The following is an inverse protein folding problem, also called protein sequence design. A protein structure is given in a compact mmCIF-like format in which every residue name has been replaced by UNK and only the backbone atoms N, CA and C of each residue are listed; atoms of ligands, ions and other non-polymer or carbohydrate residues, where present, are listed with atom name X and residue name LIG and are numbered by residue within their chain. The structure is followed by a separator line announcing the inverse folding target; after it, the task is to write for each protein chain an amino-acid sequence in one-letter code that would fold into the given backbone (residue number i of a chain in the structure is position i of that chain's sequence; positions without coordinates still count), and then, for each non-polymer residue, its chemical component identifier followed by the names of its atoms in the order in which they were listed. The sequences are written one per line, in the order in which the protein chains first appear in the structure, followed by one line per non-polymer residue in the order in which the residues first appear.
data_IF_494504042352
#
_entry.id   IF_494504042352
#
_cell.length_a   1.000
_cell.length_b   1.000
_cell.length_c   1.000
_cell.angle_alpha   90.00
_cell.angle_beta   90.00
_cell.angle_gamma   90.00
#
_symmetry.space_group_name_H-M   'P 1'
#
loop_
_entity.id
_entity.type
_entity.pdbx_description
1 polymer ?
#
# COMPACT_ATOMS: atom_id res chain seq x y z
N UNK A 1 10.33 23.53 -18.09
CA UNK A 1 9.70 22.28 -16.83
C UNK A 1 8.56 22.27 -17.69
N UNK A 2 8.42 21.16 -18.08
CA UNK A 2 7.21 20.68 -18.45
C UNK A 2 5.96 20.56 -17.23
N UNK A 3 4.52 21.76 -17.66
CA UNK A 3 3.97 21.33 -16.54
C UNK A 3 2.80 20.36 -15.88
N UNK A 4 3.35 20.07 -15.25
CA UNK A 4 2.74 18.81 -14.50
C UNK A 4 1.11 18.85 -15.23
N UNK A 5 0.47 17.83 -15.79
CA UNK A 5 -0.66 17.88 -16.25
C UNK A 5 -1.83 17.02 -15.67
N UNK A 6 -1.58 15.91 -14.23
CA UNK A 6 -1.84 16.08 -13.15
C UNK A 6 -1.48 15.79 -12.00
N UNK A 7 -1.85 17.19 -11.30
CA UNK A 7 -1.01 17.45 -10.11
C UNK A 7 -2.09 16.59 -9.14
N UNK A 8 -1.56 15.71 -8.35
CA UNK A 8 -1.71 15.16 -7.12
C UNK A 8 -1.56 15.52 -6.06
N UNK A 9 -2.56 15.45 -4.96
CA UNK A 9 -1.99 16.29 -4.01
C UNK A 9 -1.54 15.16 -2.62
N UNK A 10 -1.88 13.73 -3.20
CA UNK A 10 -1.60 13.03 -2.07
C UNK A 10 -2.66 11.45 -2.57
N UNK A 11 -2.17 10.30 -1.29
CA UNK A 11 -3.21 9.56 -1.15
C UNK A 11 -4.28 9.91 -0.49
N UNK A 12 -5.45 10.13 -1.45
CA UNK A 12 -7.29 10.13 -0.61
C UNK A 12 -7.47 8.88 0.57
N UNK A 13 -7.36 7.88 -0.01
CA UNK A 13 -7.81 6.37 0.75
C UNK A 13 -7.53 5.14 0.02
N UNK A 14 -6.97 4.29 0.51
CA UNK A 14 -7.09 2.71 0.25
C UNK A 14 -8.23 1.69 0.23
N UNK A 15 -8.81 1.74 -0.69
CA UNK A 15 -9.95 0.69 -0.13
C UNK A 15 -9.38 -0.82 -0.96
N UNK A 16 -9.84 -2.12 0.45
CA UNK A 16 -9.86 -3.22 0.60
C UNK A 16 -11.10 -3.76 -0.23
N UNK A 17 -10.89 -5.09 -0.99
CA UNK A 17 -12.34 -5.95 -1.09
C UNK A 17 -12.08 -6.85 0.25
N UNK A 18 -12.68 -7.34 0.97
CA UNK A 18 -12.52 -8.44 1.99
C UNK A 18 -13.81 -9.07 2.46
N UNK A 19 -13.70 -10.45 2.05
CA UNK A 19 -14.85 -11.39 3.06
C UNK A 19 -15.80 -10.79 3.61
N UNK A 20 -15.24 -10.18 4.93
CA UNK A 20 -15.59 -9.82 6.11
C UNK A 20 -15.33 -8.25 6.40
N UNK A 21 -15.94 -7.25 6.07
CA UNK A 21 -15.81 -5.84 6.53
C UNK A 21 -15.93 -5.87 7.99
N UNK A 22 -16.56 -6.40 8.81
CA UNK A 22 -16.83 -5.77 9.90
C UNK A 22 -15.94 -6.53 10.80
N UNK A 23 -15.27 -7.79 10.47
CA UNK A 23 -14.18 -8.09 11.14
C UNK A 23 -12.23 -7.49 11.01
N UNK A 24 -12.43 -7.40 9.71
CA UNK A 24 -11.46 -6.43 8.87
C UNK A 24 -11.56 -5.52 9.55
N UNK A 25 -12.14 -4.31 9.70
CA UNK A 25 -12.40 -3.32 10.42
C UNK A 25 -11.59 -3.39 11.63
N UNK A 26 -12.41 -4.47 13.05
CA UNK A 26 -12.04 -4.84 13.78
C UNK A 26 -10.81 -5.01 14.18
N UNK A 27 -9.54 -5.38 13.32
CA UNK A 27 -8.54 -6.05 13.45
C UNK A 27 -7.53 -4.91 12.96
N UNK A 28 -7.73 -4.04 12.52
CA UNK A 28 -6.87 -2.69 11.84
C UNK A 28 -7.42 -1.87 13.11
N UNK A 29 -8.37 -1.32 13.60
CA UNK A 29 -8.45 -0.64 14.56
C UNK A 29 -7.80 -1.51 15.98
N UNK A 30 -8.13 -2.69 16.26
CA UNK A 30 -7.42 -3.26 17.60
C UNK A 30 -5.92 -3.40 17.32
N UNK A 31 -5.21 -3.91 15.97
CA UNK A 31 -4.15 -4.38 15.82
C UNK A 31 -3.21 -2.90 15.33
N UNK A 32 -3.40 -1.82 14.39
CA UNK A 32 -3.45 -1.21 13.81
C UNK A 32 -3.53 0.40 14.93
N UNK A 33 -4.71 0.50 15.59
CA UNK A 33 -4.62 1.53 16.30
C UNK A 33 -5.47 2.68 15.36
N UNK A 34 -6.12 2.12 14.09
CA UNK A 34 -6.74 3.22 13.76
C UNK A 34 -8.42 3.31 14.31
N UNK A 35 -8.68 4.79 13.77
CA UNK A 35 -10.44 4.57 14.84
C UNK A 35 -11.10 4.67 13.20
N UNK A 36 -12.54 3.95 13.52
CA UNK A 36 -13.65 3.92 13.03
C UNK A 36 -14.33 5.31 12.69
N UNK A 37 -14.40 5.66 11.92
CA UNK A 37 -14.90 7.39 11.40
C UNK A 37 -16.05 7.15 10.74
N UNK A 38 -16.44 6.37 9.80
CA UNK A 38 -17.56 6.33 9.41
C UNK A 38 -18.08 5.10 8.52
N UNK A 39 -19.59 4.55 8.07
CA UNK A 39 -19.90 3.18 7.84
C UNK A 39 -20.56 3.74 6.73
N UNK A 40 -20.81 2.87 6.11
CA UNK A 40 -22.23 3.06 4.77
C UNK A 40 -22.38 1.35 4.19
N UNK A 41 -23.85 1.24 5.04
CA UNK A 41 -24.35 -0.26 4.55
C UNK A 41 -25.58 -0.21 4.90
N UNK A 42 -26.30 -1.32 4.95
CA UNK A 42 -27.78 -1.54 5.17
C UNK A 42 -28.67 -0.51 6.30
N UNK A 43 -27.75 -0.30 7.35
CA UNK A 43 -28.60 1.13 8.29
C UNK A 43 -28.39 2.65 7.56
N UNK A 44 -27.36 2.81 6.36
CA UNK A 44 -27.00 4.20 5.58
C UNK A 44 -28.22 3.90 4.46
N UNK A 45 -28.80 2.71 4.17
CA UNK A 45 -29.43 2.69 2.62
C UNK A 45 -28.88 1.96 1.56
N UNK A 46 -27.76 1.47 1.53
CA UNK A 46 -27.09 0.77 1.02
C UNK A 46 -26.92 -0.32 1.02
N UNK A 47 -27.71 -1.43 0.44
CA UNK A 47 -28.21 -2.63 0.87
C UNK A 47 -27.28 -3.63 0.39
N UNK A 48 -26.68 -4.06 -0.37
CA UNK A 48 -25.72 -4.86 -1.28
C UNK A 48 -24.59 -4.91 -0.87
N UNK A 49 -23.91 -4.26 -0.09
CA UNK A 49 -22.53 -4.01 0.65
C UNK A 49 -22.32 -3.22 2.18
N UNK A 50 -21.18 -3.74 2.63
CA UNK A 50 -21.12 -2.96 3.94
C UNK A 50 -19.40 -2.23 3.96
N UNK A 51 -19.02 -1.15 4.02
CA UNK A 51 -18.28 -0.38 3.69
C UNK A 51 -17.48 0.48 5.60
N UNK A 52 -16.38 0.23 5.94
CA UNK A 52 -16.02 0.64 6.93
C UNK A 52 -14.79 1.47 6.34
N UNK A 53 -14.67 3.09 7.12
CA UNK A 53 -14.02 3.67 7.03
C UNK A 53 -12.74 4.20 8.32
N UNK A 54 -11.45 3.85 8.33
CA UNK A 54 -10.94 3.69 9.28
C UNK A 54 -9.94 4.70 9.17
N UNK A 55 -9.31 5.56 9.76
CA UNK A 55 -8.80 6.55 10.11
C UNK A 55 -7.59 6.53 10.67
N UNK A 56 -6.06 6.71 11.10
CA UNK A 56 -5.69 7.29 11.70
C UNK A 56 -4.50 8.60 11.27
N UNK A 57 -4.36 10.03 11.59
CA UNK A 57 -3.76 10.97 10.92
C UNK A 57 -4.05 10.52 9.48
N UNK A 58 -3.32 11.28 8.45
CA UNK A 58 -3.55 11.35 6.94
C UNK A 58 -3.85 9.87 6.41
N UNK A 59 -3.45 9.18 6.72
CA UNK A 59 -4.16 7.36 6.11
C UNK A 59 -5.89 7.01 6.06
N UNK A 60 -6.43 6.49 4.98
CA UNK A 60 -7.88 6.11 5.25
C UNK A 60 -7.97 5.08 4.65
N UNK A 61 -8.59 4.14 5.57
CA UNK A 61 -8.12 2.73 4.98
C UNK A 61 -10.06 2.33 4.95
N UNK A 62 -10.38 2.23 3.58
CA UNK A 62 -11.68 1.66 3.41
C UNK A 62 -11.76 0.53 3.49
N UNK A 63 -12.88 -0.30 4.08
CA UNK A 63 -12.93 -2.30 4.01
C UNK A 63 -14.28 -2.36 3.52
N UNK A 64 -14.48 -3.15 2.68
CA UNK A 64 -15.68 -3.05 1.52
C UNK A 64 -15.97 -4.74 1.86
N UNK A 65 -17.05 -4.76 2.02
CA UNK A 65 -17.26 -6.93 1.73
C UNK A 65 -18.95 -6.76 1.15
N UNK A 66 -19.24 -7.20 -0.12
CA UNK A 66 -20.46 -7.44 -0.50
C UNK A 66 -21.33 -8.32 0.78
N UNK A 67 -22.59 -7.91 0.27
CA UNK A 67 -23.88 -8.79 1.42
C UNK A 67 -24.79 -9.43 0.54
N UNK A 68 -24.69 -9.52 -0.66
CA UNK A 68 -25.15 -10.80 -0.95
C UNK A 68 -24.32 -11.50 -2.44
N UNK A 69 -24.83 -12.80 -2.49
CA UNK A 69 -23.81 -13.69 -3.00
C UNK A 69 -23.47 -13.61 -4.39
N UNK A 70 -24.33 -12.75 -5.38
CA UNK A 70 -24.25 -12.27 -6.68
C UNK A 70 -23.94 -10.89 -6.86
N UNK A 71 -23.28 -10.06 -6.05
CA UNK A 71 -22.55 -8.94 -6.11
C UNK A 71 -21.04 -9.02 -6.76
N UNK A 72 -20.70 -7.93 -7.99
CA UNK A 72 -19.49 -8.19 -8.42
C UNK A 72 -18.18 -8.22 -7.23
N UNK A 73 -18.02 -7.87 -6.29
CA UNK A 73 -17.59 -7.81 -5.46
C UNK A 73 -16.27 -9.35 -4.88
N UNK A 74 -17.86 -10.23 -4.74
CA UNK A 74 -17.53 -11.57 -4.89
C UNK A 74 -16.64 -12.21 -5.88
N UNK A 75 -16.76 -12.04 -7.33
CA UNK A 75 -15.94 -12.21 -7.97
C UNK A 75 -14.50 -11.87 -7.93
N UNK A 76 -13.94 -10.52 -7.19
CA UNK A 76 -12.95 -10.13 -6.52
C UNK A 76 -12.36 -11.13 -5.73
N UNK A 77 -12.73 -11.29 -4.70
CA UNK A 77 -12.62 -12.03 -3.63
C UNK A 77 -12.49 -13.54 -3.96
N UNK A 78 -13.58 -14.16 -4.80
CA UNK A 78 -12.84 -15.54 -5.12
C UNK A 78 -11.64 -15.40 -5.94
N UNK A 79 -11.64 -15.05 -6.88
CA UNK A 79 -10.07 -14.25 -7.45
C UNK A 79 -8.69 -13.97 -6.87
N UNK A 80 -9.00 -13.11 -5.93
CA UNK A 80 -7.88 -12.64 -5.28
C UNK A 80 -7.90 -12.98 -3.50
N UNK A 81 -8.73 -13.25 -3.27
CA UNK A 81 -8.95 -13.30 -1.45
C UNK A 81 -8.71 -11.87 -1.17
N UNK A 82 -8.67 -11.24 0.56
CA UNK A 82 -8.71 -10.40 0.22
C UNK A 82 -7.55 -9.10 0.11
N UNK A 83 -7.90 -8.17 -0.70
CA UNK A 83 -6.91 -7.06 -1.62
C UNK A 83 -7.43 -5.55 -1.53
N UNK A 84 -6.66 -5.02 -2.23
CA UNK A 84 -6.36 -3.62 -2.47
C UNK A 84 -7.26 -3.69 -3.81
N UNK A 85 -8.15 -2.78 -3.98
CA UNK A 85 -9.17 -2.99 -5.33
C UNK A 85 -8.95 -1.23 -5.77
N UNK A 86 -8.93 0.03 -4.67
CA UNK A 86 -8.94 1.09 -4.81
C UNK A 86 -7.25 1.80 -4.40
N UNK A 87 -6.86 2.25 -5.16
CA UNK A 87 -5.80 3.88 -5.11
C UNK A 87 -6.06 4.98 -5.23
N UNK A 88 -7.22 5.20 -4.50
CA UNK A 88 -7.78 6.84 -4.83
C UNK A 88 -6.73 7.73 -4.20
N UNK A 89 -6.68 8.41 -5.41
CA UNK A 89 -5.82 9.94 -5.38
C UNK A 89 -6.63 10.96 -5.12
N UNK A 90 -6.03 12.26 -4.12
CA UNK A 90 -6.14 13.32 -4.07
C UNK A 90 -6.36 14.00 -5.54
N UNK A 91 -7.18 15.24 -5.93
CA UNK A 91 -6.68 15.95 -7.12
C UNK A 91 -7.59 17.62 -6.82
N UNK A 92 -7.45 18.32 -7.46
CA UNK A 92 -7.98 19.49 -7.43
C UNK A 92 -9.13 19.61 -8.89
N UNK A 93 -9.26 18.82 -9.93
CA UNK A 93 -10.22 18.74 -10.56
C UNK A 93 -10.26 16.91 -10.94
N UNK A 94 -11.37 16.20 -10.09
CA UNK A 94 -11.41 14.76 -10.94
C UNK A 94 -11.88 14.93 -12.32
N UNK A 95 -12.41 15.41 -13.06
CA UNK A 95 -12.96 15.92 -14.17
C UNK A 95 -12.06 15.74 -15.44
N UNK A 96 -11.26 16.24 -15.23
CA UNK A 96 -9.76 16.93 -15.87
C UNK A 96 -8.37 15.74 -15.90
N UNK A 97 -8.88 15.64 -14.34
CA UNK A 97 -7.39 14.13 -14.24
C UNK A 97 -8.17 13.05 -15.18
N UNK A 98 -9.02 12.88 -15.03
CA UNK A 98 -9.84 11.80 -16.09
C UNK A 98 -9.80 11.58 -17.45
N UNK A 99 -10.18 13.17 -18.11
CA UNK A 99 -9.67 13.43 -19.53
C UNK A 99 -8.59 13.26 -19.73
N UNK A 100 -7.69 13.85 -19.07
CA UNK A 100 -6.30 13.80 -19.67
C UNK A 100 -5.91 12.10 -19.46
N UNK A 101 -5.72 11.63 -18.46
CA UNK A 101 -5.64 10.16 -18.27
C UNK A 101 -6.20 9.34 -19.47
N UNK A 102 -7.47 9.55 -19.81
CA UNK A 102 -7.77 8.89 -20.98
C UNK A 102 -7.91 9.44 -22.20
N UNK A 103 -7.72 10.70 -22.36
CA UNK A 103 -7.12 10.60 -23.91
C UNK A 103 -5.70 10.62 -23.96
N UNK A 104 -4.86 9.77 -22.98
CA UNK A 104 -3.78 9.59 -23.41
C UNK A 104 -3.58 7.86 -23.02
N UNK A 105 -5.07 7.17 -23.45
CA UNK A 105 -4.89 5.60 -22.96
C UNK A 105 -5.84 4.59 -21.89
N UNK A 106 -5.96 5.97 -20.96
CA UNK A 106 -5.75 4.97 -19.63
C UNK A 106 -7.17 4.42 -20.03
N UNK A 107 -7.60 3.11 -19.51
CA UNK A 107 -8.96 2.82 -19.76
C UNK A 107 -10.08 3.03 -18.85
N UNK A 108 -11.13 4.07 -18.75
CA UNK A 108 -12.00 4.07 -17.99
C UNK A 108 -12.83 3.31 -17.30
N UNK A 109 -12.80 3.03 -15.92
CA UNK A 109 -13.90 2.21 -15.08
C UNK A 109 -14.96 2.72 -14.39
N UNK A 110 -15.03 4.53 -14.44
CA UNK A 110 -16.28 5.19 -13.96
C UNK A 110 -16.10 6.96 -14.14
N UNK A 111 -17.02 7.22 -15.27
CA UNK A 111 -16.41 8.70 -15.89
C UNK A 111 -17.21 9.42 -14.67
N UNK A 112 -16.37 10.69 -14.84
CA UNK A 112 -16.66 11.60 -14.02
C UNK A 112 -17.87 11.69 -13.00
N UNK A 113 -18.63 11.49 -12.11
CA UNK A 113 -19.51 11.87 -11.25
C UNK A 113 -19.36 12.66 -9.84
N UNK A 114 -20.57 13.33 -9.56
CA UNK A 114 -20.57 14.10 -8.33
C UNK A 114 -21.28 13.66 -7.59
N UNK A 115 -20.94 13.22 -6.08
CA UNK A 115 -22.05 12.37 -5.22
C UNK A 115 -22.29 13.93 -4.20
N UNK A 116 -22.86 14.08 -3.79
CA UNK A 116 -24.03 14.86 -2.74
C UNK A 116 -24.41 14.75 -1.97
N UNK A 117 -24.41 15.50 -0.46
CA UNK A 117 -25.31 14.93 0.78
C UNK A 117 -25.36 16.75 1.59
N UNK A 118 -25.64 17.05 2.58
CA UNK A 118 -25.72 17.91 3.41
C UNK A 118 -24.26 18.88 3.70
N UNK A 119 -23.65 18.20 3.30
CA UNK A 119 -21.78 18.22 3.71
C UNK A 119 -20.96 18.64 2.61
N UNK A 120 -22.12 19.08 1.09
CA UNK A 120 -21.15 19.52 0.35
C UNK A 120 -21.25 18.38 -0.76
N UNK A 121 -20.48 18.43 -1.82
CA UNK A 121 -20.38 17.63 -2.69
C UNK A 121 -18.51 17.20 -3.30
N UNK A 122 -18.69 15.95 -3.42
CA UNK A 122 -17.65 15.22 -4.36
C UNK A 122 -17.29 15.08 -5.33
N UNK A 123 -16.48 15.37 -6.57
CA UNK A 123 -16.36 14.50 -7.39
C UNK A 123 -15.61 13.66 -7.80
N UNK A 124 -15.59 12.43 -8.20
CA UNK A 124 -15.18 11.08 -8.46
C UNK A 124 -15.02 10.77 -9.76
N UNK A 125 -13.77 9.77 -10.55
CA UNK A 125 -13.88 9.74 -11.60
C UNK A 125 -12.80 8.25 -11.25
N UNK A 126 -13.04 7.38 -11.99
CA UNK A 126 -11.82 6.24 -11.71
C UNK A 126 -11.25 5.39 -13.28
N UNK A 127 -10.04 5.10 -13.47
CA UNK A 127 -9.42 4.21 -14.28
C UNK A 127 -8.63 3.22 -13.82
N UNK A 128 -8.61 2.07 -14.59
CA UNK A 128 -7.85 1.04 -14.71
C UNK A 128 -6.32 1.40 -14.37
N UNK A 129 -5.52 0.37 -13.67
CA UNK A 129 -4.40 -0.20 -13.42
C UNK A 129 -4.09 -1.32 -13.61
N UNK A 130 -2.98 -1.83 -12.96
CA UNK A 130 -2.53 -3.24 -13.05
C UNK A 130 -3.66 -4.22 -12.48
N UNK A 131 -3.91 -5.62 -13.64
CA UNK A 131 -5.00 -6.15 -12.76
C UNK A 131 -5.79 -5.78 -12.69
N UNK A 132 -7.07 -6.33 -11.31
CA UNK A 132 -7.92 -5.56 -10.75
C UNK A 132 -8.07 -4.27 -10.12
N UNK A 133 -6.81 -3.79 -10.12
CA UNK A 133 -6.91 -2.38 -9.37
C UNK A 133 -6.95 -1.41 -10.12
N UNK A 134 -7.87 -0.12 -9.12
CA UNK A 134 -7.63 1.41 -9.66
C UNK A 134 -7.74 2.21 -9.24
N UNK A 135 -7.43 3.10 -10.14
CA UNK A 135 -7.25 4.31 -9.45
C UNK A 135 -8.45 5.31 -9.92
N UNK A 136 -8.75 5.80 -8.64
CA UNK A 136 -10.39 6.86 -8.21
C UNK A 136 -9.39 8.41 -8.13
N UNK A 137 -9.55 9.25 -8.88
CA UNK A 137 -9.35 10.13 -8.86
C UNK A 137 -10.34 11.23 -7.51
N UNK A 138 -10.21 11.74 -6.83
CA UNK A 138 -10.98 12.23 -5.44
C UNK A 138 -11.20 14.00 -5.66
N UNK A 139 -11.69 14.74 -6.08
CA UNK A 139 -12.12 16.20 -5.75
C UNK A 139 -12.87 16.53 -4.96
N UNK A 140 -12.56 16.91 -3.42
CA UNK A 140 -13.25 16.83 -2.09
C UNK A 140 -13.21 18.49 -1.97
N UNK A 141 -12.81 19.35 -2.92
CA UNK A 141 -12.99 21.01 -1.94
C UNK A 141 -13.65 21.24 -1.42
N UNK A 142 -14.86 21.05 -1.80
CA UNK A 142 -16.29 21.41 -1.62
C UNK A 142 -17.19 20.89 -0.56
N UNK A 143 -16.63 19.66 -0.15
CA UNK A 143 -16.66 18.87 1.21
C UNK A 143 -16.44 19.19 3.02
N UNK A 144 -17.10 19.16 3.27
CA UNK A 144 -16.81 19.50 5.14
C UNK A 144 -17.42 17.95 5.65
N UNK A 145 -17.57 17.01 4.74
CA UNK A 145 -18.15 15.76 5.85
C UNK A 145 -16.93 14.28 6.26
N UNK A 146 -17.22 13.94 6.67
CA UNK A 146 -16.18 12.64 7.22
C UNK A 146 -15.15 12.18 6.10
N UNK A 147 -15.81 11.41 4.99
CA UNK A 147 -15.73 10.95 4.06
C UNK A 147 -15.57 11.06 2.29
N UNK A 148 -16.84 10.47 2.20
CA UNK A 148 -17.32 10.77 1.25
C UNK A 148 -19.04 10.75 1.48
N UNK A 149 -20.14 11.64 0.76
CA UNK A 149 -21.35 11.22 0.74
C UNK A 149 -22.19 9.86 0.33
N UNK A 150 -23.47 10.25 1.42
CA UNK A 150 -23.87 8.36 1.55
C UNK A 150 -23.10 7.64 3.18
N UNK A 151 -22.03 8.05 3.68
CA UNK A 151 -21.08 7.77 4.98
C UNK A 151 -21.91 8.31 5.82
N UNK A 152 -22.14 7.52 6.85
CA UNK A 152 -22.68 8.40 8.13
C UNK A 152 -21.23 8.20 8.94
N UNK A 153 -21.41 9.29 10.28
CA UNK A 153 -20.22 8.32 11.12
C UNK A 153 -20.57 7.39 12.04
N UNK A 154 -19.92 6.47 12.38
CA UNK A 154 -19.71 5.66 13.26
C UNK A 154 -18.62 5.28 14.12
N UNK A 155 -18.58 5.22 15.04
CA UNK A 155 -17.50 4.91 16.43
C UNK A 155 -17.63 3.51 16.83
N UNK A 156 -16.04 3.05 17.14
CA UNK A 156 -16.29 2.19 17.74
C UNK A 156 -16.52 2.38 18.91
N UNK A 157 -17.11 0.87 19.81
CA UNK A 157 -17.50 0.56 20.83
C UNK A 157 -16.33 0.59 22.37
N UNK A 158 -15.08 0.58 21.49
CA UNK A 158 -13.77 0.65 22.30
C UNK A 158 -13.09 1.73 21.81
N UNK A 159 -12.08 1.92 23.01
CA UNK A 159 -11.17 3.30 22.31
C UNK A 159 -10.09 2.54 21.66
N UNK A 160 -9.74 2.76 20.76
CA UNK A 160 -8.64 2.85 19.50
C UNK A 160 -7.23 3.59 20.13
N UNK A 161 -5.88 3.34 20.18
CA UNK A 161 -4.81 3.98 20.62
C UNK A 161 -4.01 3.88 19.53
N UNK A 162 -4.08 5.21 19.21
CA UNK A 162 -3.42 5.44 17.75
C UNK A 162 -1.59 4.99 17.92
N UNK A 163 -0.73 4.51 17.12
CA UNK A 163 0.34 4.30 17.54
C UNK A 163 1.85 4.55 16.90
N UNK A 164 0.99 6.19 16.39
CA UNK A 164 2.49 7.16 15.58
C UNK A 164 2.25 6.92 13.64
N UNK A 165 1.38 5.77 13.56
CA UNK A 165 1.26 5.93 12.04
C UNK A 165 1.09 7.48 11.42
N UNK A 166 1.27 7.90 10.11
CA UNK A 166 1.20 9.42 9.80
C UNK A 166 0.44 9.31 8.39
N UNK A 167 1.25 9.13 7.32
CA UNK A 167 0.38 8.38 6.18
C UNK A 167 1.06 7.54 5.41
N UNK A 168 0.57 7.62 4.04
CA UNK A 168 0.73 6.08 3.36
C UNK A 168 2.11 6.95 1.98
N UNK A 169 3.37 6.31 2.64
CA UNK A 169 4.43 6.76 1.90
C UNK A 169 4.56 6.70 0.74
N UNK A 170 4.34 4.90 0.26
CA UNK A 170 4.07 4.24 -1.20
C UNK A 170 3.12 3.29 -0.66
N UNK A 171 2.90 2.59 -2.63
CA UNK A 171 2.22 1.47 -2.40
C UNK A 171 3.17 0.35 -3.87
N UNK A 172 3.03 -0.96 -3.33
CA UNK A 172 4.30 -1.67 -4.32
C UNK A 172 3.15 -2.64 -4.91
N UNK A 173 3.05 -2.77 -6.27
CA UNK A 173 2.46 -3.33 -7.40
C UNK A 173 3.52 -4.62 -7.73
N UNK A 174 2.61 -5.62 -7.93
CA UNK A 174 3.08 -6.69 -8.29
C UNK A 174 3.02 -7.26 -9.87
N UNK A 175 3.56 -7.03 -11.00
CA UNK A 175 3.06 -7.76 -12.30
C UNK A 175 3.62 -8.80 -12.58
N UNK A 176 3.50 -9.40 -14.09
CA UNK A 176 3.70 -10.55 -14.54
C UNK A 176 4.94 -10.35 -15.05
N UNK A 177 5.59 -11.45 -15.11
CA UNK A 177 6.91 -11.06 -16.13
C UNK A 177 6.85 -10.70 -17.54
N UNK A 178 7.54 -9.59 -17.79
CA UNK A 178 7.64 -8.91 -18.51
C UNK A 178 6.90 -7.47 -19.27
N UNK A 179 5.89 -7.47 -17.86
CA UNK A 179 4.59 -6.20 -17.79
C UNK A 179 5.31 -5.06 -16.80
N UNK A 180 6.39 -5.00 -16.12
CA UNK A 180 7.11 -3.81 -15.74
C UNK A 180 7.20 -2.70 -16.41
N UNK A 181 7.76 -2.83 -17.34
CA UNK A 181 8.14 -1.65 -18.28
C UNK A 181 6.78 -1.26 -18.41
N UNK A 182 6.11 -1.93 -19.44
CA UNK A 182 4.37 -1.47 -19.82
C UNK A 182 3.88 -0.62 -18.75
N UNK A 183 3.82 -0.65 -17.23
CA UNK A 183 3.16 -0.73 -16.36
C UNK A 183 4.05 0.86 -15.62
N UNK A 184 5.40 0.73 -16.12
CA UNK A 184 6.04 2.00 -15.52
C UNK A 184 5.46 3.33 -16.86
N UNK A 185 5.86 2.81 -18.04
CA UNK A 185 5.44 3.54 -19.31
C UNK A 185 3.74 4.13 -19.00
N UNK A 186 3.48 3.04 -18.66
CA UNK A 186 1.77 4.03 -18.08
C UNK A 186 1.64 4.98 -17.30
N UNK A 187 2.53 4.88 -16.38
CA UNK A 187 2.16 5.99 -15.00
C UNK A 187 3.82 7.16 -15.57
N UNK A 188 4.03 7.25 -16.49
CA UNK A 188 5.12 8.28 -17.27
C UNK A 188 3.91 8.89 -18.32
N UNK A 189 3.62 8.22 -19.48
CA UNK A 189 2.77 9.03 -20.42
C UNK A 189 1.50 9.08 -20.24
N UNK A 190 0.59 8.18 -19.07
CA UNK A 190 -0.72 8.88 -18.87
C UNK A 190 -1.23 9.19 -17.90
N UNK A 191 0.05 9.12 -16.65
CA UNK A 191 0.02 9.75 -15.55
C UNK A 191 0.82 10.78 -15.29
N UNK A 192 2.38 10.77 -16.12
CA UNK A 192 2.94 12.03 -15.97
C UNK A 192 3.65 12.01 -14.89
N UNK A 193 3.83 10.47 -14.47
CA UNK A 193 5.04 10.42 -13.38
C UNK A 193 6.52 10.19 -13.99
N UNK A 194 7.16 10.44 -13.26
CA UNK A 194 8.80 10.11 -13.40
C UNK A 194 9.31 8.83 -13.12
N UNK A 195 10.29 8.38 -13.46
CA UNK A 195 11.06 7.09 -13.24
C UNK A 195 11.89 8.03 -12.57
N UNK A 196 12.12 6.99 -11.13
CA UNK A 196 12.89 7.57 -9.95
C UNK A 196 13.96 6.77 -9.62
N UNK A 197 13.77 5.72 -9.35
CA UNK A 197 14.88 4.50 -9.03
C UNK A 197 14.39 3.02 -10.38
N UNK A 198 15.44 2.46 -10.48
CA UNK A 198 15.29 0.92 -10.83
C UNK A 198 16.43 0.22 -10.89
N UNK A 199 16.16 -0.87 -9.93
CA UNK A 199 16.83 -2.27 -9.53
C UNK A 199 16.70 -3.08 -10.52
N UNK A 200 17.82 -3.98 -10.80
CA UNK A 200 17.69 -5.17 -11.48
C UNK A 200 18.07 -6.32 -10.89
N UNK A 201 18.25 -7.29 -11.12
CA UNK A 201 18.44 -8.59 -10.89
C UNK A 201 19.52 -8.93 -9.87
N UNK A 202 20.68 -7.90 -10.10
CA UNK A 202 21.94 -7.73 -9.66
C UNK A 202 21.95 -6.79 -8.46
N UNK A 203 20.74 -5.88 -8.27
CA UNK A 203 21.06 -5.25 -7.00
C UNK A 203 19.88 -6.08 -6.13
N UNK A 204 18.91 -6.94 -6.50
CA UNK A 204 17.75 -7.86 -5.82
C UNK A 204 17.61 -9.33 -6.00
N UNK A 205 18.83 -9.89 -5.35
CA UNK A 205 18.86 -11.31 -5.89
C UNK A 205 19.34 -12.23 -4.21
N UNK A 206 19.43 -13.36 -4.14
CA UNK A 206 19.74 -14.36 -3.50
C UNK A 206 20.14 -15.71 -4.22
N UNK A 207 20.82 -16.65 -3.40
CA UNK A 207 21.05 -17.67 -4.00
C UNK A 207 19.84 -18.60 -4.93
N UNK A 208 18.83 -18.06 -4.39
CA UNK A 208 17.43 -18.81 -5.15
C UNK A 208 16.91 -18.25 -6.11
N UNK A 209 16.26 -16.59 -5.96
CA UNK A 209 15.38 -15.97 -6.55
C UNK A 209 15.67 -14.55 -6.42
N UNK A 210 15.18 -13.94 -7.64
CA UNK A 210 15.63 -12.39 -7.65
C UNK A 210 14.31 -11.98 -8.22
N UNK A 211 14.28 -10.42 -8.23
CA UNK A 211 13.07 -10.02 -8.89
C UNK A 211 13.80 -8.52 -9.52
N UNK A 212 13.13 -7.81 -10.34
CA UNK A 212 13.15 -6.28 -11.01
C UNK A 212 12.26 -5.24 -10.68
N UNK A 213 12.58 -4.01 -9.99
CA UNK A 213 11.75 -3.21 -9.70
C UNK A 213 12.22 -1.81 -10.10
N UNK A 214 11.32 -0.93 -10.54
CA UNK A 214 10.80 0.21 -11.02
C UNK A 214 10.30 1.43 -10.22
N UNK A 215 10.71 2.17 -9.68
CA UNK A 215 9.75 3.41 -8.77
C UNK A 215 9.28 4.44 -9.57
N UNK A 216 8.61 4.50 -10.06
CA UNK A 216 7.79 5.68 -10.09
C UNK A 216 7.37 6.83 -9.76
N UNK A 217 7.29 8.15 -9.65
CA UNK A 217 6.83 9.39 -8.65
C UNK A 217 6.16 10.44 -9.68
N UNK A 218 5.06 11.16 -8.99
CA UNK A 218 4.40 11.95 -9.19
C UNK A 218 5.19 13.29 -8.68
N UNK A 219 5.13 14.37 -9.33
CA UNK A 219 5.67 15.89 -10.10
C UNK A 219 5.81 16.08 -8.41
N UNK A 220 5.28 15.94 -7.40
CA UNK A 220 5.92 16.25 -6.11
C UNK A 220 5.96 15.37 -4.96
N UNK A 221 6.16 14.50 -5.79
CA UNK A 221 7.02 13.16 -4.63
C UNK A 221 6.21 12.70 -3.72
N UNK A 222 4.64 13.40 -3.51
CA UNK A 222 3.44 12.32 -2.46
C UNK A 222 3.49 11.04 -3.42
N UNK A 223 3.27 10.82 -4.16
CA UNK A 223 3.30 9.35 -4.92
C UNK A 223 4.02 8.60 -4.97
N UNK A 224 4.00 7.53 -4.63
CA UNK A 224 5.60 7.02 -5.20
C UNK A 224 4.83 5.40 -5.44
N UNK A 225 4.92 4.80 -6.14
CA UNK A 225 4.35 3.55 -6.95
C UNK A 225 5.70 2.60 -7.26
N UNK A 226 6.36 1.98 -6.45
CA UNK A 226 7.13 0.74 -6.81
C UNK A 226 6.45 -0.62 -7.55
N UNK A 227 7.09 -0.79 -8.96
CA UNK A 227 6.43 -2.03 -9.75
C UNK A 227 6.99 -2.98 -9.35
N UNK A 228 6.82 -4.26 -9.28
CA UNK A 228 7.76 -5.24 -9.29
C UNK A 228 7.71 -6.17 -10.35
N UNK A 229 8.35 -6.97 -10.88
CA UNK A 229 8.38 -8.31 -12.00
C UNK A 229 9.40 -9.33 -11.18
N UNK A 230 9.05 -10.47 -11.51
CA UNK A 230 9.78 -11.98 -11.36
C UNK A 230 11.07 -11.17 -12.09
N UNK A 231 12.45 -12.10 -11.54
CA UNK A 231 13.64 -12.40 -12.68
C UNK A 231 13.46 -13.66 -12.69
N UNK A 232 14.71 -14.38 -13.85
CA UNK A 232 15.12 -15.48 -13.42
C UNK A 232 15.97 -15.82 -12.26
N UNK A 233 15.72 -17.35 -11.44
CA UNK A 233 15.83 -17.52 -10.64
C UNK A 233 16.22 -19.22 -10.65
N UNK A 234 16.87 -19.90 -9.66
CA UNK A 234 16.41 -21.01 -9.63
C UNK A 234 15.43 -21.87 -8.80
N UNK A 235 14.57 -20.64 -7.92
CA UNK A 235 13.46 -21.31 -7.24
C UNK A 235 12.65 -20.13 -7.53
N UNK A 236 11.32 -20.29 -7.30
CA UNK A 236 10.38 -19.42 -7.46
C UNK A 236 10.43 -18.12 -6.68
N UNK A 237 10.30 -17.11 -7.25
CA UNK A 237 10.07 -15.96 -6.47
C UNK A 237 8.81 -15.53 -5.41
N UNK A 238 9.40 -14.48 -4.89
CA UNK A 238 7.97 -13.73 -3.98
C UNK A 238 7.14 -13.57 -5.08
N UNK A 239 7.37 -12.83 -5.81
CA UNK A 239 7.03 -11.94 -6.89
C UNK A 239 5.78 -13.10 -8.02
N UNK A 240 5.94 -14.04 -8.18
CA UNK A 240 5.47 -15.46 -8.95
C UNK A 240 4.14 -16.47 -7.84
N UNK A 241 5.08 -16.29 -6.25
CA UNK A 241 4.04 -16.65 -5.31
C UNK A 241 2.88 -15.44 -5.29
N UNK A 242 3.16 -14.65 -4.66
CA UNK A 242 2.14 -13.59 -4.93
C UNK A 242 1.06 -13.75 -5.75
N UNK A 243 1.98 -13.86 -7.08
CA UNK A 243 0.95 -13.83 -8.39
C UNK A 243 -0.07 -14.95 -8.60
N UNK A 244 0.26 -16.47 -8.44
CA UNK A 244 0.04 -17.39 -8.18
C UNK A 244 -1.41 -17.53 -6.86
N UNK A 245 -1.05 -17.08 -5.64
CA UNK A 245 -2.49 -16.74 -4.42
C UNK A 245 -3.06 -15.48 -5.38
N UNK A 246 -2.75 -14.12 -5.40
CA UNK A 246 -3.69 -13.53 -5.76
C UNK A 246 -4.22 -13.87 -7.36
N UNK A 247 -3.81 -14.64 -8.05
CA UNK A 247 -4.33 -14.81 -8.95
C UNK A 247 -4.29 -14.00 -10.44
N UNK A 248 -2.69 -12.90 -10.20
CA UNK A 248 -3.14 -11.72 -11.52
C UNK A 248 -1.92 -10.97 -10.66
N UNK A 249 -1.75 -9.87 -11.36
CA UNK A 249 -1.53 -8.81 -10.77
C UNK A 249 -2.15 -8.15 -9.80
N UNK A 250 -1.11 -6.95 -9.07
CA UNK A 250 -1.95 -6.55 -7.78
C UNK A 250 -1.31 -5.74 -6.63
N UNK A 251 -1.87 -5.09 -5.75
CA UNK A 251 -0.73 -4.23 -4.45
C UNK A 251 -0.57 -5.43 -3.63
N UNK A 252 1.02 -5.47 -3.46
CA UNK A 252 1.95 -6.57 -2.75
C UNK A 252 1.94 -5.48 -1.34
N UNK A 253 2.38 -4.96 -0.82
CA UNK A 253 2.30 -3.93 0.33
C UNK A 253 1.80 -2.27 0.21
N UNK A 254 1.76 -2.07 1.31
CA UNK A 254 1.56 -0.26 1.50
C UNK A 254 2.25 -0.29 2.74
N UNK A 255 3.21 0.75 1.79
CA UNK A 255 4.24 1.16 3.41
C UNK A 255 3.37 2.33 3.93
N UNK A 256 3.52 2.51 5.76
CA UNK A 256 3.54 3.66 5.96
C UNK A 256 4.47 4.52 6.95
N UNK A 257 4.25 5.82 6.81
CA UNK A 257 5.07 6.54 8.00
C UNK A 257 5.05 6.51 9.22
N UNK A 258 5.77 6.36 9.74
CA UNK A 258 5.82 6.73 11.55
C UNK A 258 6.23 7.61 11.96
N UNK A 259 5.87 8.15 13.17
CA UNK A 259 7.15 9.16 13.89
C UNK A 259 7.94 8.84 14.70
N UNK A 260 8.06 7.50 14.88
CA UNK A 260 8.94 6.44 16.03
C UNK A 260 8.59 5.03 15.26
N UNK A 261 9.57 4.68 14.62
CA UNK A 261 9.55 3.24 14.71
C UNK A 261 9.57 2.17 15.81
N UNK A 262 10.32 2.28 16.77
CA UNK A 262 10.72 1.49 17.75
C UNK A 262 9.08 1.45 18.64
N UNK A 263 8.51 2.72 18.47
CA UNK A 263 7.24 2.98 19.53
C UNK A 263 6.48 1.88 18.54
N UNK A 264 6.47 2.26 17.39
CA UNK A 264 4.83 1.54 16.71
C UNK A 264 5.10 0.21 15.66
N UNK A 265 6.22 -0.04 16.31
CA UNK A 265 6.65 -1.84 15.68
C UNK A 265 6.35 -2.49 17.41
N UNK A 266 6.96 -2.07 18.26
CA UNK A 266 6.51 -2.03 19.68
C UNK A 266 5.43 -2.70 19.80
N UNK A 267 4.05 -1.57 20.07
CA UNK A 267 3.09 -1.68 19.60
C UNK A 267 2.31 -2.39 18.95
N UNK A 268 2.77 -2.56 17.62
CA UNK A 268 1.88 -3.49 16.91
C UNK A 268 2.37 -5.21 17.12
N UNK A 269 3.43 -5.34 17.55
CA UNK A 269 3.64 -6.65 17.94
C UNK A 269 2.72 -6.87 19.46
N UNK A 270 2.73 -6.16 20.53
CA UNK A 270 2.30 -6.23 21.81
C UNK A 270 0.37 -6.50 21.44
N UNK A 271 0.29 -5.78 20.11
CA UNK A 271 -1.32 -6.57 19.56
C UNK A 271 -1.62 -7.27 18.84
N UNK A 272 -0.27 -8.38 18.60
CA UNK A 272 -0.25 -9.54 17.72
C UNK A 272 0.21 -9.70 16.54
N UNK A 273 0.96 -8.36 15.57
CA UNK A 273 1.12 -7.92 14.95
C UNK A 273 2.42 -8.65 14.22
N UNK A 274 2.44 -9.63 13.65
CA UNK A 274 3.87 -10.54 13.20
C UNK A 274 4.25 -9.71 11.87
N UNK A 275 5.98 -9.85 12.03
CA UNK A 275 6.79 -9.68 11.22
C UNK A 275 7.81 -10.17 10.13
N UNK A 276 8.49 -10.10 9.39
CA UNK A 276 9.43 -11.11 9.22
C UNK A 276 10.62 -10.83 10.10
N UNK A 277 11.37 -12.15 10.23
CA UNK A 277 12.56 -12.02 10.99
C UNK A 277 13.78 -11.97 10.23
N UNK A 278 14.80 -11.36 10.55
CA UNK A 278 15.91 -10.84 10.17
C UNK A 278 17.33 -11.89 11.18
N UNK A 279 18.07 -12.60 10.47
CA UNK A 279 19.14 -12.82 10.88
C UNK A 279 19.97 -11.84 11.89
N UNK A 280 20.27 -12.10 13.24
CA UNK A 280 21.03 -11.50 14.34
C UNK A 280 22.50 -10.99 13.95
N UNK A 281 22.77 -11.40 12.50
CA UNK A 281 24.39 -10.95 12.00
C UNK A 281 23.85 -10.32 11.23
N UNK A 282 23.25 -9.61 11.12
CA UNK A 282 22.63 -8.58 10.23
C UNK A 282 23.08 -7.45 11.11
N UNK A 283 23.04 -7.27 12.26
CA UNK A 283 23.25 -6.26 13.28
C UNK A 283 24.76 -6.09 13.21
N UNK A 284 25.53 -7.03 13.14
CA UNK A 284 26.84 -7.14 13.51
C UNK A 284 28.15 -5.89 13.20
N UNK A 285 27.81 -5.41 11.36
CA UNK A 285 27.94 -4.37 11.06
C UNK A 285 27.16 -3.42 10.67
N UNK A 286 26.40 -3.43 11.33
CA UNK A 286 25.42 -2.50 10.94
C UNK A 286 25.45 -1.10 10.80
N UNK A 287 26.64 -0.22 11.40
CA UNK A 287 26.90 0.92 11.97
C UNK A 287 28.18 1.31 10.75
N UNK A 288 29.19 0.31 10.92
CA UNK A 288 29.98 -0.30 9.40
C UNK A 288 29.30 0.61 7.96
N UNK A 289 28.20 -0.04 7.83
CA UNK A 289 27.40 -0.15 6.64
C UNK A 289 26.58 1.00 6.79
N UNK A 290 25.91 1.46 7.72
CA UNK A 290 25.39 2.94 8.01
C UNK A 290 25.09 3.38 8.31
N UNK A 291 27.03 4.32 8.80
CA UNK A 291 27.46 5.06 9.69
C UNK A 291 26.83 5.37 11.20
N UNK A 292 26.74 6.54 11.37
CA UNK A 292 26.14 7.00 12.87
C UNK A 292 24.38 7.33 12.45
N UNK A 293 23.73 6.81 13.53
CA UNK A 293 22.07 6.71 13.64
C UNK A 293 21.86 7.32 15.28
N UNK A 294 20.58 7.99 15.42
CA UNK A 294 19.99 8.40 16.46
C UNK A 294 19.75 7.57 17.14
N UNK A 295 19.18 6.49 16.85
CA UNK A 295 18.30 5.32 17.54
C UNK A 295 19.81 4.29 18.08
N UNK A 296 18.75 3.80 19.39
CA UNK A 296 20.18 2.72 19.89
C UNK A 296 19.51 1.58 19.32
N UNK A 297 20.65 0.84 18.66
CA UNK A 297 20.65 -0.69 17.96
C UNK A 297 20.03 -1.79 19.08
N UNK A 298 20.12 -1.26 20.47
CA UNK A 298 19.41 -3.10 20.41
C UNK A 298 17.71 -2.93 20.48
N UNK A 299 17.30 -1.96 20.75
CA UNK A 299 15.69 -1.92 20.35
C UNK A 299 15.68 -2.34 18.67
N UNK A 300 16.33 -1.63 17.87
CA UNK A 300 16.22 -2.16 16.38
C UNK A 300 16.47 -3.55 16.11
N UNK A 301 17.41 -4.18 16.99
CA UNK A 301 17.53 -5.66 16.80
C UNK A 301 16.63 -6.46 17.46
N UNK A 302 16.14 -6.27 18.76
CA UNK A 302 15.02 -6.43 19.16
C UNK A 302 13.66 -6.70 18.23
N UNK A 303 13.57 -5.33 17.39
CA UNK A 303 12.13 -5.95 16.78
C UNK A 303 12.23 -5.85 15.73
N UNK A 304 13.62 -6.27 15.05
CA UNK A 304 14.16 -6.50 13.73
C UNK A 304 13.75 -5.28 13.00
N UNK A 305 14.06 -4.23 13.24
CA UNK A 305 13.59 -3.41 12.40
C UNK A 305 15.51 -3.01 11.58
N UNK A 306 15.15 -2.90 10.24
CA UNK A 306 16.14 -2.82 9.40
C UNK A 306 16.68 -1.11 9.37
N UNK A 307 17.69 -1.27 8.99
CA UNK A 307 18.38 0.37 8.55
C UNK A 307 19.27 0.49 7.28
N UNK A 308 19.01 1.71 6.58
CA UNK A 308 19.91 1.70 5.10
C UNK A 308 20.30 3.31 5.57
N UNK A 309 21.23 3.27 4.04
CA UNK A 309 21.70 5.15 4.41
C UNK A 309 21.71 5.52 2.55
N UNK A 310 21.37 6.68 2.52
CA UNK A 310 21.41 7.13 1.22
C UNK A 310 22.21 8.33 1.40
N UNK A 311 22.62 9.35 0.33
CA UNK A 311 23.26 10.56 0.02
C UNK A 311 22.59 12.11 1.37
N UNK A 312 21.17 11.31 1.13
CA UNK A 312 20.21 12.69 2.08
C UNK A 312 19.83 12.33 3.40
N UNK A 313 20.19 11.03 3.48
CA UNK A 313 19.84 10.58 5.21
C UNK A 313 19.78 8.99 5.38
N UNK A 314 19.16 8.75 6.07
CA UNK A 314 18.93 7.01 6.64
C UNK A 314 17.14 6.66 6.52
N UNK A 315 16.64 5.75 6.71
CA UNK A 315 15.32 5.26 6.79
C UNK A 315 15.28 3.53 7.72
N UNK A 316 14.74 4.13 8.92
CA UNK A 316 14.39 2.60 9.33
C UNK A 316 12.99 2.03 8.30
N UNK A 317 12.73 0.13 8.25
CA UNK A 317 12.21 -0.25 8.04
C UNK A 317 11.93 -1.35 8.50
N UNK A 318 10.78 -1.91 8.42
CA UNK A 318 10.69 -3.49 8.71
C UNK A 318 9.39 -4.30 8.35
N UNK A 319 8.71 -4.95 7.52
CA UNK A 319 7.76 -5.71 7.17
C UNK A 319 6.88 -6.75 7.96
N UNK A 320 5.75 -6.65 7.98
CA UNK A 320 4.85 -7.75 8.38
C UNK A 320 4.69 -9.01 7.92
N UNK A 321 4.68 -10.19 8.62
CA UNK A 321 4.36 -11.17 6.88
C UNK A 321 2.66 -10.91 6.94
N UNK A 322 2.33 -11.51 5.89
CA UNK A 322 0.53 -11.06 5.23
C UNK A 322 -0.17 -11.19 5.84
N UNK A 323 -0.98 -10.19 5.90
CA UNK A 323 -2.25 -9.96 6.85
C UNK A 323 -3.22 -10.67 6.96
N UNK A 324 -3.57 -11.89 5.72
CA UNK A 324 -3.96 -12.86 5.80
C UNK A 324 -3.28 -14.40 5.55
N UNK A 325 -4.50 -15.54 5.24
CA UNK A 325 -3.96 -16.23 5.06
C UNK A 325 -3.36 -17.02 3.52
N UNK A 326 -3.73 -16.32 2.42
CA UNK A 326 -2.79 -15.94 1.42
C UNK A 326 -1.97 -15.10 1.59
N UNK A 327 -0.27 -15.74 1.24
CA UNK A 327 0.48 -14.94 1.45
C UNK A 327 0.88 -13.71 -0.26
N UNK A 328 -0.10 -12.55 0.14
CA UNK A 328 -0.42 -11.66 -1.04
C UNK A 328 -0.21 -10.35 0.15
N UNK A 329 -1.34 -9.81 0.82
CA UNK A 329 -0.72 -8.39 1.24
C UNK A 329 -0.39 -8.22 2.61
N UNK A 330 0.66 -7.74 2.70
CA UNK A 330 1.49 -7.40 4.03
C UNK A 330 1.43 -5.82 4.27
N UNK A 331 2.45 -5.25 4.69
CA UNK A 331 2.65 -3.96 5.40
C UNK A 331 4.07 -3.10 6.08
N UNK A 332 4.48 -2.55 5.22
CA UNK A 332 5.84 -2.06 5.76
C UNK A 332 5.43 -1.08 6.52
N UNK A 333 6.19 -1.04 7.98
CA UNK A 333 6.39 0.43 8.76
C UNK A 333 7.42 1.00 8.41
N UNK A 334 7.70 2.36 7.87
CA UNK A 334 8.88 2.89 7.48
C UNK A 334 8.87 4.58 8.58
N UNK A 335 9.91 4.57 8.47
CA UNK A 335 10.95 6.07 9.28
C UNK A 335 11.85 6.54 8.37
N UNK A 336 11.10 7.89 7.67
CA UNK A 336 12.66 8.45 7.39
C UNK A 336 13.54 9.59 7.56
N UNK A 337 15.27 9.36 8.00
CA UNK A 337 15.67 10.50 8.89
C UNK A 337 16.51 11.47 7.70
N UNK A 338 15.50 12.28 6.48
CA UNK A 338 16.18 12.74 5.73
C UNK A 338 16.06 11.54 4.23
N UNK A 339 16.24 10.09 4.22
CA UNK A 339 16.66 9.74 3.20
C UNK A 339 15.15 9.43 2.22
N UNK A 340 15.79 9.57 0.95
CA UNK A 340 14.37 9.31 0.03
C UNK A 340 14.96 7.87 -0.78
N UNK A 341 15.41 6.97 -0.31
CA UNK A 341 15.79 5.86 -1.13
C UNK A 341 14.12 4.59 -0.54
N UNK A 342 14.67 3.62 -1.19
CA UNK A 342 14.20 2.55 -0.35
C UNK A 342 14.58 1.24 0.05
N UNK A 343 16.11 1.48 0.56
CA UNK A 343 16.20 0.39 1.54
C UNK A 343 17.19 -0.30 0.89
N UNK A 344 17.94 -0.48 -0.42
CA UNK A 344 18.47 -0.99 -0.89
C UNK A 344 19.79 -2.14 -0.18
N UNK A 345 20.17 -1.23 0.57
CA UNK A 345 20.85 -2.27 1.37
C UNK A 345 20.22 -3.45 2.72
N UNK A 346 18.91 -3.09 2.71
CA UNK A 346 18.05 -3.86 3.46
C UNK A 346 17.59 -4.89 2.37
N UNK A 347 17.66 -5.12 0.96
CA UNK A 347 16.90 -5.97 0.04
C UNK A 347 17.39 -7.25 0.15
N UNK A 348 18.74 -7.82 0.29
CA UNK A 348 18.55 -9.18 0.48
C UNK A 348 18.59 -9.73 1.83
N UNK A 349 18.80 -9.21 3.25
CA UNK A 349 18.17 -9.59 4.38
C UNK A 349 16.25 -9.90 4.44
N UNK A 350 15.71 -8.93 3.01
CA UNK A 350 14.22 -8.98 3.49
C UNK A 350 14.04 -10.53 2.78
N UNK A 351 14.43 -10.52 1.34
CA UNK A 351 14.51 -11.32 0.55
C UNK A 351 15.03 -12.91 0.95
N UNK A 352 15.76 -13.14 1.92
CA UNK A 352 16.26 -14.22 2.70
C UNK A 352 15.02 -14.37 4.11
N UNK A 353 14.77 -13.28 4.40
CA UNK A 353 13.27 -13.87 5.26
C UNK A 353 12.24 -14.15 4.55
N UNK A 354 11.69 -13.73 3.16
CA UNK A 354 10.57 -13.78 2.63
C UNK A 354 10.74 -15.12 2.08
N UNK A 355 11.89 -15.96 1.41
CA UNK A 355 12.24 -17.18 1.44
C UNK A 355 12.20 -18.21 2.62
N UNK A 356 12.46 -17.54 3.39
CA UNK A 356 12.48 -18.72 4.78
C UNK A 356 10.79 -18.90 4.82
N UNK A 357 9.92 -17.97 4.63
CA UNK A 357 8.63 -18.10 5.09
C UNK A 357 8.41 -18.68 4.01
N UNK A 358 8.82 -18.46 2.38
CA UNK A 358 8.20 -19.62 1.30
C UNK A 358 8.39 -21.25 1.59
N UNK A 359 9.41 -21.34 2.09
CA UNK A 359 10.57 -22.79 2.23
C UNK A 359 9.22 -23.28 3.27
N UNK A 360 9.10 -22.47 4.79
CA UNK A 360 8.12 -23.11 5.66
C UNK A 360 6.69 -23.41 4.59
N UNK A 361 6.21 -22.96 3.91
CA UNK A 361 4.66 -23.07 2.65
C UNK A 361 5.23 -24.50 1.82
N UNK A 362 6.27 -24.79 1.55
CA UNK A 362 6.53 -25.37 0.15
C UNK A 362 6.83 -24.93 -1.09
N UNK A 363 6.84 -23.68 -0.89
CA UNK A 363 7.11 -22.78 -1.97
C UNK A 363 8.00 -21.85 -2.38
N UNK A 364 9.22 -22.77 -2.18
CA UNK A 364 10.64 -22.47 -2.54
C UNK A 364 10.70 -23.72 -3.17
#
# INVERSE_FOLDING_TARGET
MTEDFLPINGTDYVELYVGNAKQSALYYQYAFGFELIAYAGPETGVKDRASYVLKQEKIRLVLTSPLSSDHPINAHIKQHGDGVKVLALWVDDAEKSWKETTSRGAVSVEAPKTLQDQNGEVRVASIQTYGDTIHTFVERKNYQGLFLPGYQARKSSFTTQEIGLKYIDHCVGNVALGEMNRWVNFYEEVMGFKLLLTFDDKDISTEYSALMSKVVSNGNGYIKFPINEPAEGKKKSQIEEYLDFYGGPGVQHIAIATYDIIHTVGELRKRGVEFLEVPSSYYDDLLDRVGKIDEDLQPLKELNILVDRDEEGYLLQIFTKPVQDRPTLFFEIIQRKGATSFGKGNFKALFESIEREQQLRGNL
#
